data_IF_095571296372
#
_entry.id   IF_095571296372
#
_cell.length_a   1.000
_cell.length_b   1.000
_cell.length_c   1.000
_cell.angle_alpha   90.00
_cell.angle_beta   90.00
_cell.angle_gamma   90.00
#
_symmetry.space_group_name_H-M   'P 1'
#
loop_
_entity.id
_entity.type
_entity.pdbx_description
1 polymer ?
#
# COMPACT_ATOMS: atom_id res chain seq x y z
N UNK A 1 -12.85 -4.21 -10.27
CA UNK A 1 -12.93 -4.59 -11.18
C UNK A 1 -13.49 -5.02 -12.50
N UNK A 2 -14.52 -4.10 -13.03
CA UNK A 2 -14.89 -3.51 -14.17
C UNK A 2 -14.38 -2.83 -14.99
N UNK A 3 -14.00 -2.17 -14.22
CA UNK A 3 -13.25 -0.48 -14.70
C UNK A 3 -11.84 -0.57 -15.52
N UNK A 4 -11.28 -1.77 -15.59
CA UNK A 4 -9.75 -1.54 -16.09
C UNK A 4 -9.61 -2.60 -17.18
N UNK A 5 -10.08 -3.61 -17.27
CA UNK A 5 -10.11 -4.24 -18.37
C UNK A 5 -11.04 -3.91 -19.92
N UNK A 6 -11.93 -3.08 -19.34
CA UNK A 6 -12.36 -2.56 -20.63
C UNK A 6 -12.35 -0.92 -20.79
N UNK A 7 -11.75 0.02 -19.61
CA UNK A 7 -10.61 0.68 -20.74
C UNK A 7 -9.86 0.71 -21.47
N UNK A 8 -8.88 -0.42 -21.57
CA UNK A 8 -8.15 -0.90 -22.54
C UNK A 8 -8.56 -1.65 -23.74
N UNK A 9 -10.21 -2.48 -23.83
CA UNK A 9 -10.12 -3.12 -24.23
C UNK A 9 -11.48 -2.57 -25.27
N UNK A 10 -12.32 -1.69 -24.75
CA UNK A 10 -13.49 -1.34 -25.43
C UNK A 10 -14.57 -0.41 -24.74
N UNK A 11 -14.26 0.94 -24.03
CA UNK A 11 -15.08 1.67 -23.56
C UNK A 11 -15.91 2.53 -24.50
N UNK A 12 -16.76 2.60 -24.85
CA UNK A 12 -17.47 4.11 -25.49
C UNK A 12 -17.60 5.21 -24.38
N UNK A 13 -17.06 4.80 -23.28
CA UNK A 13 -17.42 5.68 -21.74
C UNK A 13 -16.15 6.31 -22.10
N UNK A 14 -14.87 5.89 -22.29
CA UNK A 14 -13.55 6.45 -22.21
C UNK A 14 -14.03 6.90 -23.62
N UNK A 15 -14.09 7.08 -24.97
CA UNK A 15 -14.05 7.34 -25.76
C UNK A 15 -15.00 8.81 -25.57
N UNK A 16 -15.85 8.61 -24.85
CA UNK A 16 -17.29 9.26 -24.89
C UNK A 16 -16.98 11.12 -23.42
N UNK A 17 -15.99 10.40 -22.12
CA UNK A 17 -15.55 11.51 -21.78
C UNK A 17 -13.78 12.18 -22.56
N UNK A 18 -13.25 11.30 -23.07
CA UNK A 18 -12.48 11.66 -23.92
C UNK A 18 -12.86 12.87 -24.98
N UNK A 19 -13.59 12.69 -25.44
CA UNK A 19 -14.48 13.36 -27.01
C UNK A 19 -14.63 14.38 -25.98
N UNK A 20 -15.60 14.36 -24.70
CA UNK A 20 -16.24 15.94 -23.72
C UNK A 20 -15.13 16.44 -22.85
N UNK A 21 -13.73 16.31 -22.67
CA UNK A 21 -12.67 16.71 -21.97
C UNK A 21 -11.74 17.07 -22.49
N UNK A 22 -11.56 17.16 -23.90
CA UNK A 22 -10.52 17.57 -24.77
C UNK A 22 -10.23 19.31 -24.74
N UNK A 23 -9.43 19.18 -23.60
CA UNK A 23 -8.86 20.73 -23.78
C UNK A 23 -7.29 20.44 -24.53
N UNK A 24 -7.19 21.63 -25.87
CA UNK A 24 -6.20 22.11 -26.52
C UNK A 24 -4.89 22.03 -25.48
N UNK A 25 -4.51 21.68 -24.34
CA UNK A 25 -2.62 22.67 -24.03
C UNK A 25 -1.74 22.77 -24.93
N UNK A 26 -1.21 24.10 -24.49
CA UNK A 26 0.03 24.69 -25.04
C UNK A 26 1.19 23.11 -25.04
N UNK A 27 1.73 22.56 -25.75
CA UNK A 27 2.87 22.37 -24.93
C UNK A 27 3.90 22.99 -24.43
N UNK A 28 4.30 22.48 -23.38
CA UNK A 28 5.48 23.08 -22.42
C UNK A 28 6.79 23.19 -23.15
N UNK A 29 7.29 23.94 -22.57
CA UNK A 29 8.53 24.39 -23.22
C UNK A 29 9.66 22.81 -23.30
N UNK A 30 8.93 22.38 -21.77
CA UNK A 30 10.10 21.57 -21.28
C UNK A 30 9.75 20.25 -22.26
N UNK A 31 8.46 19.71 -22.88
CA UNK A 31 8.03 18.87 -23.39
C UNK A 31 8.63 18.93 -25.17
N UNK A 32 8.92 20.09 -25.80
CA UNK A 32 9.26 20.46 -26.62
C UNK A 32 10.95 20.02 -26.88
N UNK A 33 12.01 20.95 -25.55
CA UNK A 33 13.24 20.77 -25.03
C UNK A 33 13.29 19.33 -25.15
N UNK A 34 12.99 17.98 -24.23
CA UNK A 34 12.64 16.89 -24.75
C UNK A 34 12.83 16.30 -25.79
N UNK A 35 11.58 16.51 -26.38
CA UNK A 35 11.55 15.58 -28.04
C UNK A 35 12.92 16.52 -28.75
N UNK A 36 13.04 17.83 -28.59
CA UNK A 36 14.14 17.86 -29.51
C UNK A 36 15.29 16.98 -29.16
N UNK A 37 15.98 16.97 -27.68
CA UNK A 37 17.09 16.45 -27.35
C UNK A 37 16.68 14.74 -27.84
N UNK A 38 15.68 14.38 -27.73
CA UNK A 38 15.58 12.74 -28.04
C UNK A 38 15.67 13.14 -29.64
N UNK A 39 15.62 13.66 -30.59
CA UNK A 39 14.96 13.55 -31.79
C UNK A 39 13.13 13.11 -32.32
N UNK A 40 12.41 13.27 -31.24
CA UNK A 40 11.12 13.00 -31.58
C UNK A 40 10.24 14.68 -32.19
N UNK A 41 11.13 15.67 -31.86
CA UNK A 41 10.67 16.89 -32.43
C UNK A 41 12.11 16.96 -34.18
N UNK A 42 11.79 18.16 -35.06
CA UNK A 42 12.83 18.08 -35.79
C UNK A 42 13.04 19.66 -36.01
N UNK A 43 13.78 20.16 -36.75
CA UNK A 43 13.86 21.78 -37.66
C UNK A 43 13.97 21.66 -38.83
N UNK A 44 13.12 22.36 -39.19
CA UNK A 44 12.97 22.28 -40.90
C UNK A 44 13.46 24.04 -40.94
N UNK A 45 14.20 24.24 -42.26
CA UNK A 45 14.94 24.82 -42.83
C UNK A 45 13.23 25.69 -43.85
N UNK A 46 12.75 26.94 -43.54
CA UNK A 46 11.68 27.41 -44.62
C UNK A 46 12.04 28.41 -45.04
N UNK A 47 11.84 28.97 -46.65
CA UNK A 47 12.06 29.98 -46.91
C UNK A 47 10.91 30.67 -47.11
N UNK A 48 10.90 32.09 -46.22
CA UNK A 48 9.29 33.21 -46.34
C UNK A 48 9.80 34.52 -46.48
N UNK A 49 9.20 34.76 -47.54
CA UNK A 49 8.74 35.87 -48.49
C UNK A 49 8.58 36.77 -47.25
N UNK A 50 9.26 38.32 -47.11
CA UNK A 50 9.08 39.39 -46.85
C UNK A 50 9.30 40.45 -47.79
N UNK A 51 7.84 40.61 -48.27
CA UNK A 51 8.39 42.22 -49.57
C UNK A 51 8.98 41.44 -50.60
N UNK A 52 10.62 42.15 -50.87
CA UNK A 52 11.18 41.42 -52.05
C UNK A 52 12.25 40.54 -51.34
N UNK A 53 12.58 40.54 -49.91
CA UNK A 53 13.96 39.60 -49.43
C UNK A 53 13.37 38.24 -49.26
N UNK A 54 13.80 37.38 -49.67
CA UNK A 54 13.73 35.62 -49.27
C UNK A 54 14.64 35.59 -47.85
N UNK A 55 14.06 35.17 -46.87
CA UNK A 55 14.22 34.86 -45.27
C UNK A 55 14.54 33.55 -45.14
N UNK A 56 15.31 33.04 -44.40
CA UNK A 56 15.74 31.41 -44.28
C UNK A 56 15.15 31.53 -43.11
N UNK A 57 14.11 30.70 -42.52
CA UNK A 57 13.12 30.96 -41.08
C UNK A 57 13.39 29.01 -40.51
N UNK A 58 13.99 29.06 -39.55
CA UNK A 58 13.79 27.56 -39.02
C UNK A 58 12.45 27.52 -38.42
N UNK A 59 11.95 26.27 -38.55
CA UNK A 59 10.78 26.15 -38.34
C UNK A 59 11.09 24.67 -37.34
N UNK A 60 10.64 24.83 -36.21
CA UNK A 60 10.69 23.49 -35.34
C UNK A 60 8.83 22.80 -35.35
N UNK A 61 8.86 21.42 -35.74
CA UNK A 61 8.22 20.44 -35.80
C UNK A 61 8.04 19.46 -34.89
N UNK A 62 6.70 19.17 -33.79
CA UNK A 62 6.63 18.78 -32.90
C UNK A 62 5.34 17.28 -33.49
N UNK A 63 5.32 15.95 -32.51
CA UNK A 63 4.15 15.70 -32.73
C UNK A 63 2.95 15.95 -31.93
N UNK A 64 2.24 16.17 -32.44
CA UNK A 64 0.65 16.62 -31.63
C UNK A 64 0.22 16.11 -30.21
N UNK A 65 0.51 16.40 -29.18
CA UNK A 65 0.11 16.01 -28.27
C UNK A 65 -1.43 15.90 -27.28
N UNK A 66 -1.92 15.19 -26.67
CA UNK A 66 -2.95 14.88 -26.46
C UNK A 66 -2.92 14.66 -25.07
N UNK A 67 -3.13 15.36 -24.12
CA UNK A 67 -2.60 15.19 -22.14
C UNK A 67 -4.18 15.09 -22.04
N UNK A 68 -4.72 13.85 -21.09
CA UNK A 68 -5.63 13.58 -20.37
C UNK A 68 -4.69 13.38 -18.60
N UNK A 69 -5.62 13.85 -17.73
CA UNK A 69 -5.13 13.26 -16.48
C UNK A 69 -6.89 12.51 -15.84
N UNK A 70 -6.42 10.85 -14.94
CA UNK A 70 -6.96 10.99 -14.23
C UNK A 70 -6.49 11.05 -12.75
N UNK A 71 -7.06 10.46 -11.75
CA UNK A 71 -6.72 10.82 -10.46
C UNK A 71 -4.89 10.42 -10.13
N UNK A 72 -4.86 9.21 -10.98
CA UNK A 72 -3.20 8.37 -10.82
C UNK A 72 -2.05 9.11 -11.57
N UNK A 73 -2.63 9.16 -12.60
CA UNK A 73 -2.23 9.03 -14.20
C UNK A 73 -2.10 10.42 -15.09
N UNK A 74 -1.24 11.09 -15.21
CA UNK A 74 -1.01 11.33 -16.70
C UNK A 74 -0.92 10.29 -17.86
N UNK A 75 -1.96 10.51 -19.26
CA UNK A 75 -1.56 9.88 -19.80
C UNK A 75 -1.46 11.17 -21.23
N UNK A 76 -0.38 10.55 -21.73
CA UNK A 76 -0.02 11.53 -23.14
C UNK A 76 0.30 11.02 -24.19
N UNK A 77 -0.72 11.30 -25.48
CA UNK A 77 -0.69 11.06 -26.01
C UNK A 77 0.04 11.70 -27.00
N UNK A 78 0.96 11.16 -28.17
CA UNK A 78 1.51 11.62 -29.13
C UNK A 78 1.34 11.34 -30.39
N UNK A 79 0.79 12.27 -31.70
CA UNK A 79 0.41 11.74 -33.23
C UNK A 79 1.55 11.85 -33.66
N UNK A 80 2.32 10.47 -34.16
CA UNK A 80 3.46 10.55 -35.28
C UNK A 80 2.87 11.18 -36.28
N UNK A 81 4.83 12.43 -36.52
CA UNK A 81 5.03 12.96 -37.89
C UNK A 81 5.82 11.87 -39.00
N UNK A 82 5.17 12.53 -40.29
CA UNK A 82 5.66 11.69 -41.12
C UNK A 82 7.31 11.10 -40.86
N UNK A 83 7.55 9.79 -41.15
CA UNK A 83 8.93 9.53 -41.02
C UNK A 83 9.25 8.70 -40.02
N UNK A 84 8.34 9.00 -38.65
CA UNK A 84 8.71 8.44 -37.62
C UNK A 84 8.22 6.74 -37.08
N UNK A 85 8.89 6.17 -36.52
CA UNK A 85 8.77 4.79 -36.26
C UNK A 85 8.38 4.00 -34.72
N UNK A 86 7.67 3.14 -34.90
CA UNK A 86 7.24 3.02 -33.70
C UNK A 86 8.39 2.23 -32.42
N UNK A 87 9.23 1.87 -32.89
CA UNK A 87 11.01 1.70 -31.64
C UNK A 87 11.52 3.09 -31.49
N UNK A 88 11.26 3.80 -32.27
CA UNK A 88 11.78 5.33 -31.91
C UNK A 88 11.10 5.72 -31.03
N UNK A 89 10.05 5.66 -30.79
CA UNK A 89 8.97 6.06 -29.56
C UNK A 89 9.55 5.33 -28.18
N UNK A 90 9.44 3.81 -28.37
CA UNK A 90 9.79 2.99 -27.52
C UNK A 90 10.84 3.10 -26.16
N UNK A 91 11.91 3.34 -27.15
CA UNK A 91 12.68 3.64 -27.34
C UNK A 91 13.62 4.73 -26.38
N UNK A 92 12.64 5.95 -27.08
CA UNK A 92 13.05 6.85 -25.94
C UNK A 92 11.99 7.57 -24.88
N UNK A 93 11.51 6.77 -24.56
CA UNK A 93 10.11 7.31 -23.03
C UNK A 93 10.18 7.44 -22.15
N UNK A 94 11.79 6.60 -21.74
CA UNK A 94 11.90 7.14 -20.23
C UNK A 94 12.62 8.47 -20.02
N UNK A 95 13.02 9.41 -21.55
CA UNK A 95 13.75 10.44 -21.89
C UNK A 95 12.42 11.73 -20.96
N UNK A 96 11.34 11.36 -21.47
CA UNK A 96 10.00 11.72 -20.97
C UNK A 96 9.73 11.87 -19.14
N UNK A 97 9.86 10.47 -19.11
CA UNK A 97 9.98 10.66 -17.32
C UNK A 97 11.13 10.93 -15.99
N UNK A 98 12.27 10.97 -17.13
CA UNK A 98 13.07 12.01 -16.70
C UNK A 98 12.91 13.62 -16.63
N UNK A 99 12.20 13.80 -17.61
CA UNK A 99 11.86 15.11 -18.02
C UNK A 99 10.81 15.65 -17.17
N UNK A 100 9.86 15.02 -17.15
CA UNK A 100 8.68 15.16 -16.20
C UNK A 100 8.87 14.99 -14.51
N UNK A 101 10.06 14.39 -14.20
CA UNK A 101 10.07 14.12 -12.72
C UNK A 101 8.98 12.63 -12.27
N UNK A 102 8.32 12.43 -13.17
CA UNK A 102 7.09 11.20 -13.10
C UNK A 102 7.73 9.66 -13.27
N UNK A 103 7.11 8.75 -12.41
CA UNK A 103 7.85 7.46 -13.22
C UNK A 103 6.53 6.98 -14.01
N UNK A 104 7.11 6.68 -15.54
CA UNK A 104 6.67 6.29 -16.49
C UNK A 104 6.31 4.79 -16.67
N UNK A 105 4.85 4.70 -16.35
CA UNK A 105 4.11 3.48 -15.75
C UNK A 105 3.91 2.22 -17.03
N UNK A 106 3.48 2.96 -18.39
CA UNK A 106 3.53 2.01 -19.25
C UNK A 106 3.69 3.07 -21.04
N UNK A 107 4.01 2.18 -21.75
CA UNK A 107 4.44 2.91 -23.21
C UNK A 107 3.15 2.20 -24.11
N UNK A 108 2.88 2.53 -24.92
CA UNK A 108 1.39 1.57 -26.13
C UNK A 108 1.65 2.85 -27.40
N UNK A 109 1.90 1.36 -28.34
CA UNK A 109 1.73 2.31 -29.59
C UNK A 109 0.72 1.74 -30.76
N UNK A 110 -0.52 2.66 -31.23
CA UNK A 110 -1.28 2.05 -31.78
C UNK A 110 -1.81 3.02 -32.49
N UNK A 111 -2.24 2.62 -34.18
CA UNK A 111 -3.34 3.69 -34.85
C UNK A 111 -1.93 4.89 -35.26
N UNK A 112 -0.97 5.03 -35.20
CA UNK A 112 0.15 5.86 -35.37
C UNK A 112 0.20 7.09 -34.16
N UNK A 113 -0.02 6.50 -33.29
CA UNK A 113 -0.06 7.44 -31.76
C UNK A 113 0.53 6.31 -30.62
N UNK A 114 1.82 7.33 -29.83
CA UNK A 114 2.24 7.00 -28.87
C UNK A 114 1.58 6.98 -27.76
N UNK A 115 1.36 6.23 -26.73
CA UNK A 115 0.51 6.68 -25.38
C UNK A 115 1.63 6.79 -24.68
N UNK A 116 1.99 7.31 -23.39
CA UNK A 116 2.88 6.92 -22.63
C UNK A 116 1.91 7.52 -21.24
N UNK A 117 1.88 6.45 -20.11
CA UNK A 117 1.20 6.63 -19.00
C UNK A 117 2.32 7.09 -17.86
N UNK A 118 2.27 8.29 -17.04
CA UNK A 118 3.21 8.37 -16.21
C UNK A 118 2.03 8.60 -14.76
N UNK A 119 2.71 8.20 -13.31
CA UNK A 119 1.93 8.15 -12.54
C UNK A 119 2.16 9.39 -11.62
N UNK A 120 0.98 9.89 -11.32
CA UNK A 120 1.05 11.50 -10.84
C UNK A 120 1.30 11.20 -9.03
N UNK A 121 1.94 12.26 -8.70
CA UNK A 121 3.03 11.89 -7.50
C UNK A 121 1.96 12.15 -6.37
N UNK A 122 0.34 13.12 -6.31
CA UNK A 122 -0.06 13.33 -5.41
C UNK A 122 -1.54 12.50 -5.73
N UNK A 123 -1.48 11.76 -4.89
CA UNK A 123 -2.90 11.44 -4.51
C UNK A 123 -3.50 11.70 -3.28
N UNK A 124 -5.03 12.28 -3.26
CA UNK A 124 -5.78 12.42 -2.18
C UNK A 124 -6.55 11.20 -1.22
N UNK A 125 -7.16 11.78 -0.42
CA UNK A 125 -8.30 11.19 0.60
C UNK A 125 -9.39 9.94 -0.50
N UNK A 126 -9.83 10.99 -1.71
CA UNK A 126 -10.87 10.12 -2.43
C UNK A 126 -10.13 8.93 -3.15
N UNK A 127 -8.73 9.13 -2.95
CA UNK A 127 -8.16 7.15 -3.45
C UNK A 127 -7.51 6.45 -2.66
N UNK A 128 -8.20 6.50 -1.48
CA UNK A 128 -7.81 5.68 -0.55
C UNK A 128 -8.43 4.29 -1.12
N UNK A 129 -7.74 3.06 -1.68
CA UNK A 129 -8.55 1.90 -2.10
C UNK A 129 -9.19 1.12 -0.90
N UNK A 130 -10.94 1.59 -1.97
CA UNK A 130 -12.00 1.22 -0.60
C UNK A 130 -11.65 -0.63 -1.34
N UNK A 131 -11.92 -1.65 -0.22
CA UNK A 131 -12.25 -2.65 -0.90
C UNK A 131 -14.12 -3.58 -0.42
N UNK A 132 -14.59 -3.94 -1.00
CA UNK A 132 -15.63 -4.32 -1.48
C UNK A 132 -16.00 -5.67 -1.60
N UNK A 133 -15.14 -6.17 -1.69
CA UNK A 133 -15.10 -8.02 -1.49
C UNK A 133 -14.68 -8.54 0.14
N UNK A 134 -14.43 -9.66 0.50
CA UNK A 134 -14.22 -10.70 1.70
C UNK A 134 -13.38 -11.01 0.84
N UNK A 135 -12.06 -10.81 0.12
CA UNK A 135 -10.78 -11.81 -0.31
C UNK A 135 -9.62 -11.16 1.16
N UNK A 136 -8.71 -11.90 1.21
CA UNK A 136 -8.05 -11.94 2.69
C UNK A 136 -6.86 -10.95 2.02
N UNK A 137 -7.18 -9.80 1.96
CA UNK A 137 -5.71 -8.57 0.90
C UNK A 137 -6.56 -7.48 1.69
N UNK A 138 -5.58 -6.40 1.77
CA UNK A 138 -5.66 -4.99 1.64
C UNK A 138 -4.53 -4.34 0.83
N UNK A 139 -5.76 -3.29 0.53
CA UNK A 139 -4.97 -2.10 -0.20
C UNK A 139 -3.30 -1.39 0.40
N UNK A 140 -2.50 -1.70 -0.51
CA UNK A 140 -1.56 -0.77 0.02
C UNK A 140 -1.32 0.85 -0.51
N UNK A 141 -1.86 0.77 -1.61
CA UNK A 141 -1.76 1.72 -2.35
C UNK A 141 -1.60 1.32 -3.97
N UNK A 142 -1.15 2.48 -4.35
CA UNK A 142 -1.20 2.17 -6.13
C UNK A 142 0.19 1.45 -6.72
N UNK A 143 0.57 1.34 -7.33
CA UNK A 143 1.30 0.75 -8.25
C UNK A 143 1.38 0.60 -10.15
N UNK A 144 2.18 1.36 -10.50
CA UNK A 144 1.70 1.51 -12.43
C UNK A 144 0.02 1.74 -12.15
N UNK A 145 -0.66 2.86 -11.53
CA UNK A 145 -1.73 3.01 -12.00
C UNK A 145 -2.39 2.02 -10.95
N UNK A 146 -2.04 1.21 -10.93
CA UNK A 146 -3.37 -0.08 -9.90
C UNK A 146 -3.51 -0.10 -8.77
N UNK A 147 -4.56 -0.82 -8.02
CA UNK A 147 -4.48 -0.88 -6.66
C UNK A 147 -3.26 -2.16 -6.53
N UNK A 148 -2.58 -1.57 -5.27
CA UNK A 148 -1.55 -2.45 -5.17
C UNK A 148 -1.87 -3.37 -3.75
N UNK A 149 -2.26 -4.59 -4.08
CA UNK A 149 -3.27 -5.31 -2.67
C UNK A 149 -1.64 -5.85 -2.02
N UNK A 150 -1.74 -6.18 -0.60
CA UNK A 150 -1.27 -6.82 0.36
C UNK A 150 -2.07 -8.22 0.49
N UNK A 151 -1.41 -9.39 0.08
CA UNK A 151 -2.13 -10.57 0.22
C UNK A 151 -1.55 -10.97 1.23
N UNK A 152 -2.58 -10.88 3.08
CA UNK A 152 -1.53 -11.65 3.82
C UNK A 152 -2.33 -13.04 3.98
N UNK A 153 -2.17 -14.26 3.45
CA UNK A 153 -3.05 -15.69 3.56
C UNK A 153 -1.80 -15.80 3.29
N UNK A 154 -0.91 -15.21 1.71
CA UNK A 154 0.37 -15.47 1.44
C UNK A 154 1.33 -15.21 2.33
N UNK A 155 1.49 -13.62 2.71
CA UNK A 155 2.15 -13.05 3.07
C UNK A 155 1.73 -12.41 4.47
N UNK A 156 1.84 -12.90 5.87
CA UNK A 156 0.53 -12.41 7.07
C UNK A 156 1.32 -11.39 7.64
N UNK A 157 2.50 -11.75 7.81
CA UNK A 157 3.01 -10.60 8.58
C UNK A 157 3.82 -9.33 8.21
N UNK A 158 3.99 -7.85 8.43
CA UNK A 158 4.33 -6.76 7.72
C UNK A 158 5.21 -6.32 8.95
N UNK A 159 6.58 -5.88 8.03
CA UNK A 159 7.65 -4.58 8.97
C UNK A 159 7.02 -3.19 8.10
N UNK A 160 6.69 -2.34 8.71
CA UNK A 160 6.72 -1.27 8.07
C UNK A 160 7.70 -0.27 8.68
N UNK A 161 8.96 0.07 7.73
CA UNK A 161 9.71 1.46 8.44
C UNK A 161 9.64 2.42 8.32
N UNK A 162 9.82 3.74 8.50
CA UNK A 162 9.24 5.22 7.98
C UNK A 162 9.98 5.42 9.14
N UNK A 163 11.05 6.90 8.84
CA UNK A 163 11.58 8.17 9.39
C UNK A 163 10.85 8.90 9.43
N UNK A 164 10.62 9.82 10.77
CA UNK A 164 9.80 10.89 11.12
C UNK A 164 9.38 12.34 9.78
N UNK A 165 8.41 12.25 9.07
CA UNK A 165 7.98 13.10 8.36
C UNK A 165 7.69 11.83 6.63
N UNK A 166 8.29 10.71 6.78
CA UNK A 166 8.33 9.73 5.72
C UNK A 166 7.02 9.42 5.13
N UNK A 167 5.89 9.61 6.09
CA UNK A 167 4.12 9.52 5.85
C UNK A 167 3.53 8.10 6.29
N UNK A 168 4.43 7.31 7.46
CA UNK A 168 3.89 6.72 7.95
C UNK A 168 3.04 6.53 8.54
N UNK A 169 2.53 7.53 9.61
CA UNK A 169 1.25 7.97 9.96
C UNK A 169 -0.17 7.83 8.99
N UNK A 170 0.36 8.47 7.65
CA UNK A 170 -0.17 8.63 6.87
C UNK A 170 -0.77 7.45 5.68
N UNK A 171 0.19 6.26 5.61
CA UNK A 171 0.22 5.03 5.14
C UNK A 171 -0.27 4.00 6.21
N UNK A 172 -0.27 4.03 7.55
CA UNK A 172 -0.94 3.61 8.37
C UNK A 172 -2.60 3.79 8.18
N UNK A 173 -2.91 5.02 8.51
CA UNK A 173 -4.41 5.35 8.37
C UNK A 173 -5.18 4.77 7.48
N UNK A 174 -4.30 5.15 5.75
CA UNK A 174 -4.83 4.35 4.83
C UNK A 174 -4.79 2.91 4.50
N UNK A 175 -4.48 1.72 5.22
CA UNK A 175 -4.19 0.60 5.42
C UNK A 175 -5.88 0.63 7.01
N UNK A 176 -5.37 0.85 7.57
CA UNK A 176 -6.39 0.89 8.74
C UNK A 176 -7.54 0.94 8.53
N UNK A 177 -8.32 2.29 7.54
CA UNK A 177 -9.43 2.31 7.03
C UNK A 177 -10.33 1.43 6.18
N UNK A 178 -9.22 0.46 5.41
CA UNK A 178 -9.73 -0.61 4.98
C UNK A 178 -10.24 -1.86 5.28
N UNK A 179 -9.43 -1.66 6.80
CA UNK A 179 -10.29 -3.23 7.39
C UNK A 179 -11.54 -3.40 7.87
N UNK A 180 -12.19 -4.33 7.48
CA UNK A 180 -13.53 -4.97 7.67
C UNK A 180 -13.91 -4.93 9.41
N UNK A 181 -15.10 -4.65 9.51
CA UNK A 181 -15.60 -4.42 10.63
C UNK A 181 -15.31 -5.67 11.31
N UNK A 182 -15.80 -7.24 11.02
CA UNK A 182 -16.11 -8.32 11.37
C UNK A 182 -14.58 -9.08 11.68
N UNK A 183 -13.56 -8.15 11.11
CA UNK A 183 -12.03 -8.44 11.44
C UNK A 183 -12.01 -8.08 12.83
N UNK A 184 -10.56 -9.36 13.45
CA UNK A 184 -10.26 -8.58 14.74
C UNK A 184 -9.23 -8.06 14.19
N UNK A 185 -9.11 -6.59 15.13
CA UNK A 185 -8.19 -5.50 14.70
C UNK A 185 -7.44 -5.12 16.33
N UNK A 186 -6.82 -5.42 16.62
CA UNK A 186 -6.13 -4.90 17.45
C UNK A 186 -4.57 -3.40 17.35
N UNK A 187 -4.95 -2.62 17.95
CA UNK A 187 -4.14 -1.30 17.41
C UNK A 187 -3.34 -0.92 19.05
N UNK A 188 -2.12 -0.75 18.87
CA UNK A 188 -1.72 -0.95 20.19
C UNK A 188 -0.29 0.81 19.68
N UNK A 189 -1.11 1.96 20.07
CA UNK A 189 -0.45 3.50 19.59
C UNK A 189 0.90 4.10 20.94
N UNK A 190 2.13 3.44 20.24
CA UNK A 190 3.13 3.68 21.09
C UNK A 190 3.41 5.07 21.37
N UNK A 191 2.64 5.92 20.91
CA UNK A 191 3.10 7.69 21.00
C UNK A 191 1.61 8.44 21.65
N UNK A 192 0.43 7.25 21.92
CA UNK A 192 -0.99 7.77 22.04
C UNK A 192 -1.37 9.29 21.20
N UNK A 193 -0.88 9.60 20.66
CA UNK A 193 -1.42 10.68 19.54
C UNK A 193 -1.99 10.45 18.10
N UNK A 194 -1.45 9.09 17.61
CA UNK A 194 -2.01 9.20 16.27
C UNK A 194 -3.32 8.20 16.20
N UNK A 195 -3.97 6.97 17.11
CA UNK A 195 -4.58 6.10 16.95
C UNK A 195 -5.51 6.30 18.08
N UNK A 196 -4.92 7.06 19.57
CA UNK A 196 -6.23 7.16 20.67
C UNK A 196 -7.30 7.35 21.01
N UNK A 197 -7.87 8.19 19.85
CA UNK A 197 -9.28 8.73 19.58
C UNK A 197 -10.07 7.17 19.24
N UNK A 198 -9.58 6.71 18.35
CA UNK A 198 -9.92 5.22 18.24
C UNK A 198 -10.93 4.89 18.96
N UNK A 199 -9.97 4.15 20.20
CA UNK A 199 -10.96 3.99 21.35
C UNK A 199 -12.21 4.73 21.93
N UNK A 200 -12.34 5.91 21.68
CA UNK A 200 -13.35 6.97 22.47
C UNK A 200 -14.78 6.55 21.08
N UNK A 201 -14.45 5.23 19.79
CA UNK A 201 -14.88 5.26 18.84
C UNK A 201 -15.53 3.70 18.86
N UNK A 202 -15.01 3.05 19.82
CA UNK A 202 -15.30 1.69 20.04
C UNK A 202 -14.04 0.99 19.81
N UNK A 203 -12.89 1.23 19.18
CA UNK A 203 -11.94 0.35 18.34
C UNK A 203 -11.33 -0.11 19.45
N UNK A 204 -10.69 -1.24 19.52
CA UNK A 204 -9.64 -1.48 20.36
C UNK A 204 -7.99 -1.10 20.25
N UNK A 205 -8.05 -0.25 21.18
CA UNK A 205 -6.74 0.57 20.95
C UNK A 205 -6.06 0.84 22.51
N UNK A 206 -4.83 0.02 22.41
CA UNK A 206 -4.23 0.05 23.87
C UNK A 206 -3.29 1.30 23.41
N UNK A 207 -3.33 2.26 24.50
CA UNK A 207 -2.95 3.12 25.20
C UNK A 207 -2.02 3.60 26.77
N UNK A 208 -1.82 1.87 26.90
CA UNK A 208 -0.72 1.94 27.72
C UNK A 208 0.34 1.01 28.05
N UNK A 209 1.36 0.73 28.80
CA UNK A 209 2.50 -0.45 28.13
C UNK A 209 1.43 -1.87 28.67
N UNK A 210 0.51 -1.87 29.67
CA UNK A 210 0.21 -2.88 29.96
C UNK A 210 -0.83 -3.38 29.06
N UNK A 211 -1.55 -2.35 28.94
CA UNK A 211 -2.57 -3.09 27.93
C UNK A 211 -1.29 -3.02 26.31
N UNK A 212 -0.59 -2.85 26.66
CA UNK A 212 0.81 -3.52 25.12
C UNK A 212 0.61 -4.94 25.47
N UNK A 213 1.20 -5.21 26.69
CA UNK A 213 1.67 -7.05 26.88
C UNK A 213 0.54 -7.54 26.83
N UNK A 214 -1.09 -6.84 27.26
CA UNK A 214 -2.21 -7.68 27.11
C UNK A 214 -2.34 -8.07 25.85
N UNK A 215 -2.16 -7.04 25.00
CA UNK A 215 -2.80 -7.45 23.64
C UNK A 215 -2.09 -8.44 22.83
N UNK A 216 -0.60 -8.74 23.33
CA UNK A 216 0.05 -9.38 22.84
C UNK A 216 0.14 -11.00 23.02
N UNK A 217 -0.21 -10.85 24.45
CA UNK A 217 -0.61 -11.89 24.99
C UNK A 217 -2.31 -12.63 24.33
N UNK A 218 -3.27 -11.95 24.09
CA UNK A 218 -4.49 -12.18 23.58
C UNK A 218 -4.15 -13.10 22.01
N UNK A 219 -3.21 -12.18 21.12
CA UNK A 219 -2.99 -13.00 20.17
C UNK A 219 -2.12 -14.29 19.99
N UNK A 220 -1.41 -14.27 20.93
CA UNK A 220 -0.57 -15.47 21.42
C UNK A 220 -1.55 -16.89 22.01
N UNK A 221 -2.34 -16.43 22.77
CA UNK A 221 -3.10 -16.69 23.20
C UNK A 221 -4.25 -17.26 21.97
N UNK A 222 -4.89 -16.62 21.38
CA UNK A 222 -5.76 -16.90 19.87
C UNK A 222 -4.85 -17.67 18.64
N UNK A 223 -3.53 -17.70 18.87
CA UNK A 223 -3.01 -18.80 17.94
C UNK A 223 -2.85 -20.14 19.00
N UNK A 224 -2.69 -19.86 20.08
CA UNK A 224 -2.78 -21.31 20.43
C UNK A 224 -4.45 -22.44 20.69
N UNK A 225 -4.89 -21.26 20.49
CA UNK A 225 -6.69 -22.09 20.66
C UNK A 225 -6.69 -22.29 19.45
N UNK A 226 -6.47 -21.43 18.17
CA UNK A 226 -7.20 -21.95 16.81
C UNK A 226 -6.69 -23.21 16.45
N UNK A 227 -4.90 -23.31 17.10
CA UNK A 227 -4.44 -24.78 16.70
C UNK A 227 -5.08 -26.27 17.24
N UNK A 228 -5.11 -25.77 18.75
CA UNK A 228 -5.88 -27.21 19.27
C UNK A 228 -7.24 -27.30 18.78
N UNK A 229 -7.60 -26.41 17.73
CA UNK A 229 -9.38 -26.41 17.46
C UNK A 229 -8.96 -27.10 16.09
N UNK A 230 -8.18 -26.62 15.07
CA UNK A 230 -7.61 -27.09 13.82
C UNK A 230 -7.39 -28.49 13.81
N UNK A 231 -6.51 -28.71 14.82
CA UNK A 231 -5.87 -30.18 15.25
C UNK A 231 -7.01 -31.23 15.59
N UNK A 232 -8.23 -30.68 16.58
CA UNK A 232 -9.09 -31.50 16.92
C UNK A 232 -9.90 -31.82 15.68
N UNK A 233 -9.99 -30.45 14.67
CA UNK A 233 -11.14 -30.41 13.69
C UNK A 233 -10.63 -31.49 12.48
N UNK A 234 -9.10 -32.09 12.10
CA UNK A 234 -8.06 -32.02 11.49
C UNK A 234 -7.93 -31.28 10.46
N UNK A 235 -7.96 -29.73 10.29
CA UNK A 235 -7.84 -29.25 9.33
C UNK A 235 -6.52 -28.27 9.74
N UNK A 236 -6.26 -27.36 8.45
CA UNK A 236 -4.94 -26.57 8.67
C UNK A 236 -4.55 -25.24 8.56
N UNK A 237 -6.36 -24.84 8.21
CA UNK A 237 -6.15 -23.43 8.16
C UNK A 237 -7.36 -23.12 8.32
N UNK A 238 -7.73 -21.81 9.43
CA UNK A 238 -8.39 -21.13 10.31
C UNK A 238 -10.00 -20.98 9.27
N UNK A 239 -9.53 -20.59 8.10
CA UNK A 239 -10.63 -20.12 7.61
C UNK A 239 -11.62 -21.89 6.57
N UNK A 240 -11.11 -23.06 7.38
CA UNK A 240 -11.80 -24.21 7.06
C UNK A 240 -12.79 -24.60 8.61
N UNK A 241 -12.58 -23.46 9.62
CA UNK A 241 -13.32 -23.50 10.85
C UNK A 241 -14.16 -22.37 10.80
N UNK A 242 -13.85 -21.28 9.66
CA UNK A 242 -14.94 -20.05 9.21
C UNK A 242 -13.88 -19.32 10.47
N UNK A 243 -13.21 -18.93 10.79
CA UNK A 243 -12.86 -18.19 12.07
C UNK A 243 -12.09 -16.56 10.73
N UNK A 244 -12.15 -15.39 11.20
CA UNK A 244 -12.18 -14.07 10.65
C UNK A 244 -10.21 -13.87 11.05
N UNK A 245 -9.93 -12.76 10.00
CA UNK A 245 -8.17 -12.64 10.16
C UNK A 245 -8.39 -11.68 11.68
N UNK A 246 -7.00 -12.00 12.00
CA UNK A 246 -6.89 -11.26 13.58
C UNK A 246 -5.75 -10.72 13.41
N UNK A 247 -5.55 -8.90 13.52
CA UNK A 247 -4.43 -8.45 12.97
C UNK A 247 -4.03 -7.61 14.61
N UNK A 248 -2.62 -7.83 14.93
CA UNK A 248 -2.51 -6.81 16.01
C UNK A 248 -1.24 -6.07 15.13
N UNK A 249 -1.66 -4.76 15.41
CA UNK A 249 -0.28 -3.58 14.92
C UNK A 249 -0.16 -2.86 16.17
N UNK A 250 1.47 -2.84 15.46
CA UNK A 250 1.66 -1.95 16.83
C UNK A 250 2.74 -1.08 16.65
N UNK A 251 2.20 0.68 16.64
CA UNK A 251 3.13 1.65 16.13
C UNK A 251 4.20 1.89 17.03
N UNK A 252 5.53 1.87 17.27
CA UNK A 252 6.51 2.20 17.84
C UNK A 252 6.97 1.56 18.29
N UNK A 253 7.01 0.13 17.38
CA UNK A 253 7.14 -1.26 18.46
C UNK A 253 8.72 -1.42 19.23
N UNK A 254 9.42 -0.70 18.71
CA UNK A 254 11.27 -0.75 19.29
C UNK A 254 10.81 -0.27 20.62
N UNK A 255 9.93 1.50 20.41
CA UNK A 255 9.39 2.40 21.65
C UNK A 255 9.13 1.54 22.62
N UNK A 256 7.93 0.79 22.44
CA UNK A 256 7.03 0.53 23.92
C UNK A 256 7.82 -1.08 24.01
N UNK A 257 8.83 -1.69 23.18
CA UNK A 257 9.57 -2.83 24.20
C UNK A 257 10.96 -2.24 24.75
N UNK A 258 11.30 -1.37 25.12
CA UNK A 258 12.52 0.30 25.50
C UNK A 258 11.75 0.09 26.87
N UNK A 259 10.48 0.56 27.13
CA UNK A 259 9.69 1.07 28.49
C UNK A 259 9.41 -0.24 29.06
N UNK A 260 9.62 -1.69 28.79
CA UNK A 260 9.27 -2.57 29.52
C UNK A 260 10.26 -3.09 30.56
N UNK A 261 9.89 -3.44 31.85
CA UNK A 261 10.45 -3.63 32.84
C UNK A 261 12.15 -4.90 32.57
N UNK A 262 13.32 -4.33 32.88
CA UNK A 262 14.35 -5.02 33.00
C UNK A 262 14.59 -5.67 33.91
N UNK A 263 13.65 -5.78 35.02
CA UNK A 263 13.94 -7.08 35.48
C UNK A 263 13.44 -8.52 35.53
N UNK A 264 14.07 -9.23 36.25
CA UNK A 264 13.71 -11.05 36.07
C UNK A 264 12.55 -10.96 37.00
N UNK A 265 11.92 -12.02 36.61
CA UNK A 265 11.08 -12.55 37.18
C UNK A 265 11.91 -13.91 38.18
N UNK A 266 11.57 -13.97 39.14
CA UNK A 266 11.95 -15.08 39.89
C UNK A 266 12.19 -16.31 39.66
N UNK A 267 10.68 -16.92 38.83
CA UNK A 267 10.22 -17.92 38.43
C UNK A 267 10.73 -18.69 37.15
N UNK A 268 10.48 -17.39 36.12
CA UNK A 268 11.53 -17.69 35.16
C UNK A 268 12.82 -16.82 34.37
N UNK A 269 12.85 -16.61 35.84
CA UNK A 269 14.47 -15.64 35.22
C UNK A 269 14.58 -15.25 33.60
N UNK A 270 13.51 -14.89 33.50
CA UNK A 270 12.98 -13.81 32.08
C UNK A 270 12.99 -12.26 32.46
N UNK A 271 13.21 -11.49 32.13
CA UNK A 271 12.32 -10.04 31.92
C UNK A 271 11.45 -10.03 30.93
N UNK A 272 10.58 -8.90 31.36
CA UNK A 272 9.11 -8.40 30.32
C UNK A 272 9.06 -8.83 29.20
N UNK A 273 10.72 -8.16 28.58
CA UNK A 273 11.14 -7.97 27.38
C UNK A 273 11.45 -9.50 26.33
N UNK A 274 12.04 -10.28 27.59
CA UNK A 274 12.35 -12.03 26.87
C UNK A 274 11.57 -12.46 26.52
N UNK A 275 9.65 -12.11 27.75
CA UNK A 275 8.64 -13.17 27.43
C UNK A 275 7.85 -12.25 26.72
N UNK A 276 7.69 -10.82 26.12
CA UNK A 276 6.93 -10.29 24.75
C UNK A 276 8.04 -11.02 23.50
N UNK A 277 9.10 -11.22 23.59
CA UNK A 277 9.86 -11.71 22.49
C UNK A 277 9.30 -12.81 22.59
N UNK A 278 9.49 -13.95 22.74
CA UNK A 278 9.26 -15.27 22.89
C UNK A 278 7.58 -15.39 22.13
N UNK A 279 6.87 -14.46 22.76
CA UNK A 279 5.15 -14.59 21.94
C UNK A 279 5.57 -14.17 20.69
N UNK A 280 5.55 -12.89 20.34
CA UNK A 280 5.97 -12.56 18.77
C UNK A 280 6.69 -13.45 18.32
N UNK A 281 7.43 -14.13 18.82
CA UNK A 281 8.52 -15.28 17.86
C UNK A 281 7.20 -16.32 17.40
N UNK A 282 6.93 -16.65 18.59
CA UNK A 282 5.80 -17.60 18.37
C UNK A 282 4.71 -17.11 17.03
N UNK A 283 4.08 -16.00 17.60
CA UNK A 283 3.09 -15.95 16.48
C UNK A 283 3.63 -15.82 14.91
N UNK A 284 4.76 -14.82 14.83
CA UNK A 284 5.42 -15.00 13.55
C UNK A 284 5.86 -16.66 13.03
N UNK A 285 5.96 -17.40 14.02
CA UNK A 285 6.22 -18.39 13.15
C UNK A 285 5.28 -19.40 12.63
N UNK A 286 3.61 -19.47 13.95
CA UNK A 286 2.57 -20.22 13.69
C UNK A 286 1.50 -19.53 13.16
N UNK A 287 1.40 -17.72 13.46
CA UNK A 287 0.24 -16.98 13.30
C UNK A 287 -0.19 -17.21 11.67
N UNK A 288 0.49 -17.85 10.38
CA UNK A 288 -0.17 -17.86 9.39
C UNK A 288 -1.11 -18.66 9.05
N UNK A 289 -1.17 -20.10 9.74
CA UNK A 289 -2.26 -21.35 9.87
C UNK A 289 -3.38 -20.64 10.69
N UNK A 290 -3.06 -20.22 11.68
CA UNK A 290 -4.15 -19.55 12.51
C UNK A 290 -5.11 -18.33 12.22
N UNK A 291 -4.15 -17.57 11.16
CA UNK A 291 -5.09 -16.37 10.95
C UNK A 291 -4.70 -15.31 11.67
N UNK A 292 -3.75 -15.25 12.34
CA UNK A 292 -3.20 -14.40 13.28
C UNK A 292 -2.04 -13.22 12.81
N UNK A 293 -2.20 -12.17 12.37
CA UNK A 293 -1.27 -11.19 11.20
C UNK A 293 -0.68 -10.43 12.31
N UNK A 294 1.03 -9.88 12.13
CA UNK A 294 1.28 -9.48 12.94
C UNK A 294 1.65 -8.45 12.07
N UNK A 295 1.39 -6.67 12.44
CA UNK A 295 2.63 -5.30 11.76
C UNK A 295 2.91 -4.93 12.74
N UNK A 296 4.06 -4.66 12.75
CA UNK A 296 5.06 -4.18 13.26
C UNK A 296 5.71 -3.29 12.48
N UNK A 297 5.52 -1.61 13.36
CA UNK A 297 5.99 -0.14 12.75
C UNK A 297 7.57 -0.03 13.56
N UNK A 298 7.81 0.65 12.78
CA UNK A 298 9.53 0.98 13.46
C UNK A 298 10.42 2.31 12.45
N UNK A 299 10.20 3.19 13.85
CA UNK A 299 10.75 4.68 13.47
C UNK A 299 12.03 4.64 13.03
N UNK A 300 12.72 3.65 13.63
CA UNK A 300 13.93 3.71 13.82
C UNK A 300 14.75 2.21 13.33
N UNK A 301 15.28 2.11 12.02
CA UNK A 301 16.45 1.34 11.78
C UNK A 301 17.40 0.56 12.39
N UNK A 302 17.06 -0.49 13.47
CA UNK A 302 17.95 -0.74 14.36
C UNK A 302 17.89 -2.51 14.01
N UNK A 303 19.04 -2.92 13.07
CA UNK A 303 18.82 -4.67 12.93
C UNK A 303 19.79 -5.34 14.26
N UNK A 304 19.95 -4.70 14.95
CA UNK A 304 20.14 -5.44 16.38
C UNK A 304 18.84 -5.54 17.47
N UNK A 305 17.83 -4.77 17.24
CA UNK A 305 16.60 -4.94 18.03
C UNK A 305 15.77 -5.69 17.76
N UNK A 306 15.32 -6.21 16.45
CA UNK A 306 14.52 -6.91 15.76
C UNK A 306 15.15 -8.55 15.47
N UNK A 307 14.92 -9.48 16.62
CA UNK A 307 15.72 -10.69 16.27
C UNK A 307 15.59 -11.00 14.87
N UNK A 308 16.51 -11.87 14.30
CA UNK A 308 16.35 -12.03 12.63
C UNK A 308 15.25 -13.31 12.57
N UNK A 309 15.29 -14.19 13.01
CA UNK A 309 14.32 -15.30 13.12
C UNK A 309 12.42 -14.21 13.17
N UNK A 310 12.53 -13.40 14.16
CA UNK A 310 10.91 -12.54 13.74
C UNK A 310 11.18 -12.16 12.29
N UNK A 311 12.38 -11.37 11.83
CA UNK A 311 12.27 -10.34 10.67
C UNK A 311 12.41 -11.35 9.55
N UNK A 312 12.46 -12.25 9.04
CA UNK A 312 12.47 -13.45 8.57
C UNK A 312 11.06 -14.24 8.31
N UNK A 313 10.08 -13.79 9.29
CA UNK A 313 8.74 -13.95 9.04
C UNK A 313 7.54 -12.85 8.76
N UNK A 314 8.50 -11.83 9.30
CA UNK A 314 8.08 -10.62 8.71
C UNK A 314 7.94 -10.55 7.16
N UNK A 315 7.51 -11.19 6.50
CA UNK A 315 7.09 -11.47 4.62
C UNK A 315 6.81 -10.60 4.24
N UNK A 316 6.22 -9.45 4.27
CA UNK A 316 6.04 -8.24 4.06
C UNK A 316 6.93 -6.86 4.31
N UNK A 317 7.40 -6.43 3.84
CA UNK A 317 8.65 -5.42 4.32
C UNK A 317 7.88 -4.06 3.54
N UNK A 318 7.76 -2.99 4.54
CA UNK A 318 7.61 -1.49 3.73
C UNK A 318 8.36 -0.79 4.17
N UNK A 319 9.00 0.26 3.56
CA UNK A 319 10.00 1.04 3.84
C UNK A 319 9.19 2.40 2.76
N UNK A 320 9.28 3.43 4.29
CA UNK A 320 8.91 4.98 3.43
C UNK A 320 10.03 5.90 3.76
N UNK A 321 10.53 6.61 2.78
CA UNK A 321 11.58 8.12 3.00
C UNK A 321 12.72 7.25 2.80
N UNK A 322 12.84 5.88 3.23
CA UNK A 322 14.07 5.13 3.89
C UNK A 322 15.93 6.32 3.96
N UNK A 323 16.40 4.81 4.60
CA UNK A 323 18.20 5.44 4.94
C UNK A 323 18.39 3.63 4.16
N UNK A 324 20.07 4.40 4.11
CA UNK A 324 20.58 2.73 3.97
C UNK A 324 20.35 1.48 4.97
N UNK A 325 20.33 2.29 5.53
CA UNK A 325 20.29 1.21 7.20
C UNK A 325 18.74 0.91 7.25
N UNK A 326 17.55 1.46 6.84
CA UNK A 326 16.32 1.02 7.07
C UNK A 326 15.91 -0.11 6.00
N UNK A 327 16.69 0.53 4.55
CA UNK A 327 16.75 -0.31 3.30
C UNK A 327 17.59 -1.81 3.59
N UNK A 328 18.85 -1.64 4.53
CA UNK A 328 19.81 -3.31 4.56
C UNK A 328 18.96 -4.12 5.74
N UNK A 329 18.17 -3.04 7.16
CA UNK A 329 17.31 -3.71 7.91
C UNK A 329 16.33 -4.77 6.95
N UNK A 330 15.44 -3.93 5.83
CA UNK A 330 14.58 -4.34 5.86
C UNK A 330 14.39 -5.83 4.66
N UNK A 331 15.37 -5.13 3.55
CA UNK A 331 15.45 -5.55 2.07
C UNK A 331 16.72 -6.52 2.59
N UNK A 332 17.71 -6.27 2.91
CA UNK A 332 18.87 -7.43 2.71
C UNK A 332 20.08 -6.51 2.61
N UNK A 333 21.61 -6.42 2.20
CA UNK A 333 22.52 -5.78 2.17
C UNK A 333 22.67 -5.39 0.63
N UNK A 334 22.14 -6.11 -0.06
CA UNK A 334 21.88 -5.92 -1.84
C UNK A 334 20.96 -5.23 -2.10
N UNK A 335 20.05 -4.82 -1.47
CA UNK A 335 19.22 -3.84 -1.23
C UNK A 335 19.30 -2.30 -0.15
N UNK A 336 20.87 -2.31 0.19
CA UNK A 336 20.80 -0.97 0.76
C UNK A 336 21.45 0.14 0.25
N UNK A 337 21.48 0.31 -0.95
CA UNK A 337 21.80 1.35 -1.87
C UNK A 337 20.54 2.22 -2.63
N UNK A 338 19.52 1.15 -2.66
CA UNK A 338 17.81 1.92 -2.80
C UNK A 338 18.05 3.63 -2.82
N UNK A 339 17.63 4.10 -3.98
CA UNK A 339 16.87 5.85 -3.86
C UNK A 339 16.24 6.26 -2.74
N UNK A 340 16.49 7.34 -1.90
CA UNK A 340 15.41 7.24 -0.98
C UNK A 340 14.19 8.18 -2.12
N UNK A 341 12.69 7.78 -1.57
CA UNK A 341 11.87 8.12 -2.38
C UNK A 341 10.91 8.93 -1.63
N UNK A 342 10.41 9.99 -2.41
CA UNK A 342 9.55 11.32 -2.06
C UNK A 342 7.87 10.51 -0.62
N UNK A 343 7.72 11.47 -0.10
CA UNK A 343 6.27 11.28 0.66
C UNK A 343 5.92 10.95 0.07
N UNK A 344 4.47 9.90 0.32
CA UNK A 344 3.46 9.32 -1.02
C UNK A 344 4.06 8.15 -1.42
N UNK A 345 5.54 7.86 -1.56
CA UNK A 345 6.13 6.86 -2.33
C UNK A 345 6.60 5.47 -0.48
N UNK A 346 6.92 4.69 -1.45
CA UNK A 346 7.73 3.59 -0.80
C UNK A 346 8.10 2.61 -1.53
N UNK A 347 8.67 1.76 -0.85
CA UNK A 347 9.22 0.19 -1.29
C UNK A 347 8.60 -0.62 -0.61
N UNK A 348 8.10 -1.71 -1.31
CA UNK A 348 7.76 -2.90 -1.09
C UNK A 348 8.25 -4.26 -1.13
N UNK A 349 8.86 -4.88 -0.20
CA UNK A 349 9.34 -6.21 -0.86
C UNK A 349 8.43 -7.54 -0.05
N UNK A 350 7.87 -8.17 -1.04
CA UNK A 350 7.15 -9.17 -1.00
C UNK A 350 7.39 -10.95 -1.29
N UNK A 351 7.62 -11.27 0.49
CA UNK A 351 8.85 -12.42 -0.34
C UNK A 351 10.22 -12.02 -0.75
N UNK A 352 10.44 -12.33 -2.24
CA UNK A 352 11.91 -12.00 -2.60
C UNK A 352 11.45 -10.61 -3.84
N UNK A 353 10.09 -10.29 -3.88
CA UNK A 353 9.72 -9.64 -5.31
C UNK A 353 10.48 -8.00 -4.19
N UNK A 354 11.11 -7.17 -4.42
CA UNK A 354 11.13 -5.83 -4.49
C UNK A 354 10.15 -4.62 -5.39
N UNK A 355 9.74 -4.06 -4.83
CA UNK A 355 9.00 -2.85 -5.61
C UNK A 355 8.72 -1.85 -5.32
N UNK A 356 8.41 -0.55 -5.78
CA UNK A 356 7.90 1.01 -5.39
C UNK A 356 6.56 0.80 -5.50
N UNK A 357 5.85 1.62 -4.94
CA UNK A 357 4.43 1.88 -5.00
C UNK A 357 4.35 3.36 -4.57
N UNK A 358 3.22 4.11 -4.18
CA UNK A 358 2.27 5.30 -4.45
C UNK A 358 1.49 5.10 -3.05
N UNK A 359 0.62 6.15 -2.22
CA UNK A 359 0.00 5.66 -1.33
C UNK A 359 -1.03 7.21 -1.00
N UNK A 360 -2.15 7.16 -0.74
CA UNK A 360 -2.93 8.60 -1.02
C UNK A 360 -2.29 9.50 0.42
N UNK A 361 -2.34 10.72 -0.04
CA UNK A 361 -2.07 11.52 1.14
C UNK A 361 -3.38 11.75 2.21
N UNK A 362 -3.46 10.87 2.70
CA UNK A 362 -4.72 10.82 3.89
C UNK A 362 -4.72 11.69 5.58
N UNK A 363 -5.15 12.25 4.78
CA UNK A 363 -5.23 13.56 6.42
C UNK A 363 -5.65 13.09 7.66
N UNK A 364 -5.58 12.99 9.00
CA UNK A 364 -5.78 12.88 10.07
C UNK A 364 -7.51 13.34 10.20
N UNK A 365 -7.77 14.79 9.22
CA UNK A 365 -9.08 14.70 9.49
C UNK A 365 -10.23 13.77 8.36
N UNK A 366 -9.64 13.62 7.46
CA UNK A 366 -10.11 12.78 6.59
C UNK A 366 -10.30 10.91 7.03
N UNK A 367 -9.27 10.90 8.03
CA UNK A 367 -9.50 9.51 8.80
C UNK A 367 -10.67 9.62 9.36
N UNK A 368 -10.40 10.28 10.53
CA UNK A 368 -11.59 10.44 11.29
C UNK A 368 -13.23 10.40 10.73
N UNK A 369 -12.95 11.62 9.95
CA UNK A 369 -14.47 11.67 8.77
C UNK A 369 -14.37 10.80 8.58
N UNK A 370 -14.27 9.75 7.38
CA UNK A 370 -14.25 8.55 7.52
C UNK A 370 -14.94 7.33 8.76
N UNK A 371 -13.45 7.61 9.63
CA UNK A 371 -13.85 6.47 10.64
C UNK A 371 -15.42 6.74 10.97
N UNK A 372 -15.81 8.19 11.30
CA UNK A 372 -16.94 8.00 12.08
C UNK A 372 -17.80 7.90 10.92
N UNK A 373 -18.26 8.24 9.98
CA UNK A 373 -18.80 8.10 8.93
C UNK A 373 -19.58 6.49 9.32
N UNK A 374 -17.92 5.26 8.84
CA UNK A 374 -18.21 3.92 9.31
C UNK A 374 -18.88 3.37 10.97
N UNK A 375 -18.76 4.22 11.46
CA UNK A 375 -19.20 4.10 12.89
C UNK A 375 -20.90 4.74 13.06
N UNK A 376 -21.20 6.10 12.32
CA UNK A 376 -22.70 6.24 12.31
C UNK A 376 -23.36 5.22 11.25
N UNK A 377 -23.00 3.98 10.54
CA UNK A 377 -23.77 3.15 9.90
C UNK A 377 -24.33 1.40 10.84
N UNK A 378 -23.59 1.33 12.37
CA UNK A 378 -23.69 0.64 13.29
C UNK A 378 -23.83 0.57 14.42
N UNK A 379 -24.15 2.34 15.31
CA UNK A 379 -24.17 2.15 16.73
C UNK A 379 -25.09 0.91 17.46
N UNK A 380 -26.54 0.47 16.72
CA UNK A 380 -26.99 -0.81 16.92
C UNK A 380 -26.97 -1.74 16.57
N UNK A 381 -26.26 -2.20 15.80
CA UNK A 381 -25.72 -3.91 15.79
C UNK A 381 -24.44 -3.76 16.10
N UNK A 382 -23.33 -3.24 16.57
CA UNK A 382 -22.49 -3.55 17.38
C UNK A 382 -22.89 -3.74 18.45
N UNK A 383 -23.87 -2.66 19.26
CA UNK A 383 -24.52 -3.54 20.70
C UNK A 383 -25.28 -4.63 20.54
N UNK A 384 -25.77 -5.22 19.56
CA UNK A 384 -26.34 -6.60 19.63
C UNK A 384 -25.49 -8.14 19.75
N UNK A 385 -24.08 -7.53 18.21
CA UNK A 385 -23.19 -8.55 18.47
C UNK A 385 -21.87 -8.68 19.55
N UNK A 386 -22.16 -7.69 20.27
CA UNK A 386 -21.14 -7.99 21.97
C UNK A 386 -22.33 -8.36 22.94
N UNK A 387 -23.40 -8.30 22.84
CA UNK A 387 -24.39 -9.46 23.69
C UNK A 387 -24.21 -10.64 23.12
N UNK A 388 -23.81 -10.95 21.86
CA UNK A 388 -23.78 -12.66 21.14
C UNK A 388 -22.42 -12.94 21.61
N UNK A 389 -21.47 -11.86 21.20
CA UNK A 389 -19.76 -12.94 21.53
C UNK A 389 -19.40 -12.85 23.03
N UNK A 390 -20.64 -12.57 24.13
CA UNK A 390 -20.67 -12.87 25.47
C UNK A 390 -21.33 -14.36 26.33
N UNK A 391 -21.59 -15.41 24.72
CA UNK A 391 -22.46 -16.24 25.57
C UNK A 391 -22.00 -17.67 24.54
N UNK A 392 -21.06 -18.88 25.08
CA UNK A 392 -20.50 -19.62 24.30
C UNK A 392 -21.92 -20.06 23.64
N UNK A 393 -21.86 -20.67 22.01
CA UNK A 393 -22.20 -21.22 21.28
C UNK A 393 -21.98 -22.96 22.15
N UNK A 394 -23.92 -23.25 22.41
CA UNK A 394 -23.92 -24.46 22.34
C UNK A 394 -23.61 -25.08 21.28
N UNK A 395 -22.46 -26.43 21.86
CA UNK A 395 -22.44 -27.36 20.65
C UNK A 395 -23.74 -28.21 20.01
N UNK A 396 -24.46 -28.21 19.35
CA UNK A 396 -25.44 -28.94 18.92
C UNK A 396 -25.40 -28.87 17.33
N UNK A 397 -25.55 -30.53 17.27
CA UNK A 397 -26.28 -31.15 16.05
C UNK A 397 -25.87 -30.70 14.45
N UNK A 398 -25.18 -30.72 13.72
CA UNK A 398 -24.72 -31.02 12.40
C UNK A 398 -24.28 -32.20 12.15
N UNK A 399 -24.87 -33.49 12.34
CA UNK A 399 -24.71 -35.17 12.21
C UNK A 399 -26.44 -35.26 12.05
N UNK A 400 -26.52 -35.62 10.43
CA UNK A 400 -28.04 -36.50 10.18
C UNK A 400 -28.53 -35.44 9.16
N UNK A 401 -28.22 -35.50 7.79
CA UNK A 401 -29.13 -35.68 6.45
C UNK A 401 -28.32 -36.41 5.58
N UNK A 402 -27.27 -37.26 5.47
CA UNK A 402 -27.50 -38.02 4.30
C UNK A 402 -27.11 -39.85 4.73
N UNK A 403 -27.59 -40.05 4.60
CA UNK A 403 -28.09 -41.74 3.96
C UNK A 403 -29.19 -41.94 4.66
N UNK A 404 -30.65 -42.26 3.30
CA UNK A 404 -31.40 -43.43 3.47
C UNK A 404 -31.92 -42.91 1.49
#
# INVERSE_FOLDING_TARGET
SKTRETILKTDRFFRDYWRNHRDGIKVSKLLRETMLGCGLGYEEKVKRQIGRETVLETKQIFPKIEILKDPFNYYMRFRFIPGQMSKEWLTKAEAFSHALELPLVKTKIENGYCMMVFQHQQLDASYVPRKEDDSHSIGLGYRLGERFDWDFNEFPHCLIVGLTGSGKSTFVRNLLIQFPQDWILKVVDGKFVEFSFMKKLGYDVATSEKEFVDYVEEAHQEVIRRFEEMKTQGVNDYRELGYKPYFLLVDEFIFLVETLSNKKEKETGKTQRDQLFDKIRDIALRGRSAGVNLMLILQRPDSSFLPTVIRENLTTKVVLGGSETAFDMAFGSEHKKLQRLPKGEGYIMKGEELTNFSFANYSLEDFKKDLHSRNVEDLETYKTRKQESNQPEPLGDRIKEDHA
#
